data_IF_880521078821
#
_entry.id   IF_880521078821
#
_cell.length_a   1.000
_cell.length_b   1.000
_cell.length_c   1.000
_cell.angle_alpha   90.00
_cell.angle_beta   90.00
_cell.angle_gamma   90.00
#
_symmetry.space_group_name_H-M   'P 1'
#
loop_
_entity.id
_entity.type
_entity.pdbx_description
1 polymer ?
#
# COMPACT_ATOMS: atom_id res chain seq x y z
N UNK A 1 6.46 -17.60 30.64
CA UNK A 1 7.39 -17.86 29.74
C UNK A 1 8.19 -17.42 30.89
N UNK A 2 9.48 -18.12 31.21
CA UNK A 2 10.75 -17.51 31.73
C UNK A 2 10.57 -16.32 32.98
N UNK A 3 9.40 -16.29 33.96
CA UNK A 3 8.79 -15.41 34.50
C UNK A 3 7.77 -14.53 34.26
N UNK A 4 7.86 -14.66 32.81
CA UNK A 4 6.78 -13.36 32.21
C UNK A 4 5.66 -13.83 32.19
N UNK A 5 4.61 -12.93 32.23
CA UNK A 5 3.10 -13.51 31.54
C UNK A 5 2.51 -13.39 30.28
N UNK A 6 2.59 -14.55 29.57
CA UNK A 6 2.46 -14.61 28.60
C UNK A 6 0.58 -14.54 27.63
N UNK A 7 0.41 -14.14 26.61
CA UNK A 7 -0.59 -14.61 25.96
C UNK A 7 -1.16 -16.06 25.34
N UNK A 8 -1.99 -16.68 26.44
CA UNK A 8 -2.07 -17.90 25.73
C UNK A 8 -3.75 -18.31 25.54
N UNK A 9 -3.69 -19.31 23.98
CA UNK A 9 -4.81 -20.19 23.32
C UNK A 9 -4.64 -21.47 24.41
N UNK A 10 -6.18 -21.32 24.48
CA UNK A 10 -6.48 -22.58 25.16
C UNK A 10 -6.87 -23.94 24.51
N UNK A 11 -5.22 -24.64 24.82
CA UNK A 11 -5.31 -26.39 24.02
C UNK A 11 -5.60 -26.48 22.82
N UNK A 12 -6.64 -27.61 22.92
CA UNK A 12 -6.97 -28.09 21.44
C UNK A 12 -8.50 -26.86 20.92
N UNK A 13 -8.71 -26.67 22.26
CA UNK A 13 -10.24 -25.41 21.49
C UNK A 13 -10.01 -24.73 20.85
N UNK A 14 -8.91 -24.22 21.58
CA UNK A 14 -8.11 -22.35 21.09
C UNK A 14 -7.55 -22.51 19.33
N UNK A 15 -7.22 -23.71 19.12
CA UNK A 15 -6.60 -24.03 18.15
C UNK A 15 -7.32 -23.51 16.96
N UNK A 16 -8.41 -24.38 16.51
CA UNK A 16 -8.85 -24.10 14.97
C UNK A 16 -9.75 -22.76 15.19
N UNK A 17 -9.97 -22.00 16.25
CA UNK A 17 -10.26 -20.76 15.64
C UNK A 17 -9.23 -19.47 15.61
N UNK A 18 -8.01 -20.10 16.15
CA UNK A 18 -6.55 -19.45 16.23
C UNK A 18 -5.95 -19.36 14.97
N UNK A 19 -6.70 -20.78 14.14
CA UNK A 19 -5.47 -20.91 12.62
C UNK A 19 -6.90 -20.30 11.75
N UNK A 20 -8.06 -20.04 12.13
CA UNK A 20 -9.05 -19.83 11.41
C UNK A 20 -8.88 -18.21 11.10
N UNK A 21 -8.49 -17.20 12.31
CA UNK A 21 -8.24 -15.76 12.20
C UNK A 21 -7.07 -15.58 11.06
N UNK A 22 -5.80 -16.53 11.86
CA UNK A 22 -4.46 -16.13 10.81
C UNK A 22 -4.47 -16.31 9.67
N UNK A 23 -5.20 -17.35 8.95
CA UNK A 23 -5.64 -17.80 7.79
C UNK A 23 -6.82 -16.81 6.75
N UNK A 24 -7.95 -15.92 7.74
CA UNK A 24 -8.96 -15.10 7.63
C UNK A 24 -7.96 -14.04 7.25
N UNK A 25 -7.12 -13.20 7.91
CA UNK A 25 -6.21 -12.35 7.63
C UNK A 25 -5.62 -12.09 6.30
N UNK A 26 -4.67 -13.90 6.22
CA UNK A 26 -3.94 -13.80 5.13
C UNK A 26 -4.76 -13.89 3.51
N UNK A 27 -5.99 -14.29 3.64
CA UNK A 27 -7.12 -13.32 2.17
C UNK A 27 -7.27 -12.49 2.16
N UNK A 28 -7.68 -12.00 3.61
CA UNK A 28 -8.25 -10.00 3.39
C UNK A 28 -7.22 -9.58 2.86
N UNK A 29 -5.75 -9.82 3.42
CA UNK A 29 -4.40 -9.68 2.59
C UNK A 29 -4.59 -9.41 1.21
N UNK A 30 -4.55 -10.94 0.40
CA UNK A 30 -4.66 -11.09 -0.62
C UNK A 30 -5.97 -10.59 -1.67
N UNK A 31 -6.69 -10.53 -0.65
CA UNK A 31 -8.29 -10.40 -1.71
C UNK A 31 -8.68 -8.86 -1.62
N UNK A 32 -8.35 -8.34 -0.39
CA UNK A 32 -9.04 -6.76 -0.44
C UNK A 32 -8.11 -6.08 -0.32
N UNK A 33 -6.84 -5.90 0.85
CA UNK A 33 -5.88 -5.08 1.04
C UNK A 33 -5.10 -4.83 -0.03
N UNK A 34 -4.34 -6.20 -0.85
CA UNK A 34 -3.86 -5.96 -2.14
C UNK A 34 -4.09 -6.17 -3.02
N UNK A 35 -5.99 -5.45 -3.34
CA UNK A 35 -6.38 -5.67 -4.71
C UNK A 35 -6.32 -4.83 -5.49
N UNK A 36 -5.45 -4.86 -7.06
CA UNK A 36 -5.19 -4.42 -7.68
C UNK A 36 -5.52 -3.06 -8.11
N UNK A 37 -7.19 -3.09 -8.01
CA UNK A 37 -7.79 -1.69 -7.71
C UNK A 37 -7.71 -0.75 -7.03
N UNK A 38 -8.36 -1.33 -5.85
CA UNK A 38 -7.79 -0.56 -4.63
C UNK A 38 -6.29 0.33 -4.29
N UNK A 39 -5.43 -0.57 -4.97
CA UNK A 39 -3.40 0.28 -4.79
C UNK A 39 -3.29 1.03 -6.45
N UNK A 40 -4.57 1.19 -6.76
CA UNK A 40 -4.42 2.22 -8.19
C UNK A 40 -5.02 3.32 -7.83
N UNK A 41 -6.17 3.32 -7.55
CA UNK A 41 -6.66 4.57 -6.65
C UNK A 41 -6.14 5.21 -5.47
N UNK A 42 -5.13 4.35 -4.96
CA UNK A 42 -4.56 4.98 -3.94
C UNK A 42 -3.14 5.82 -4.57
N UNK A 43 -2.49 5.01 -5.40
CA UNK A 43 -1.71 5.88 -6.60
C UNK A 43 -2.18 7.00 -6.93
N UNK A 44 -3.32 6.95 -7.35
CA UNK A 44 -4.14 8.25 -7.72
C UNK A 44 -3.76 9.51 -6.88
N UNK A 45 -4.70 9.04 -5.81
CA UNK A 45 -4.26 9.72 -3.87
C UNK A 45 -3.24 10.50 -4.09
N UNK A 46 -2.59 9.38 -3.93
CA UNK A 46 -0.70 9.49 -3.71
C UNK A 46 -0.43 10.96 -4.97
N UNK A 47 -0.58 11.11 -6.13
CA UNK A 47 0.01 11.69 -7.23
C UNK A 47 -0.66 12.19 -7.19
N UNK A 48 -2.39 12.96 -6.29
CA UNK A 48 -2.97 14.32 -5.90
C UNK A 48 -2.22 15.09 -4.93
N UNK A 49 -2.08 14.37 -3.91
CA UNK A 49 -1.61 15.41 -2.91
C UNK A 49 0.07 15.59 -2.74
N UNK A 50 0.65 14.76 -3.83
CA UNK A 50 2.21 15.32 -3.74
C UNK A 50 2.34 16.19 -5.00
N UNK A 51 1.57 16.38 -5.86
CA UNK A 51 0.96 17.52 -6.86
C UNK A 51 0.81 18.98 -5.84
N UNK A 52 -0.31 18.76 -5.50
CA UNK A 52 -0.95 19.67 -4.50
C UNK A 52 0.10 20.22 -3.66
N UNK A 53 1.09 19.36 -2.48
CA UNK A 53 1.77 19.73 -2.00
C UNK A 53 3.01 20.84 -2.80
N UNK A 54 3.25 20.24 -4.03
CA UNK A 54 4.41 21.01 -4.83
C UNK A 54 3.67 22.50 -4.90
N UNK A 55 2.19 22.68 -5.90
CA UNK A 55 1.76 23.42 -6.12
C UNK A 55 2.15 24.53 -5.10
N UNK A 56 1.53 24.29 -3.44
CA UNK A 56 1.91 24.83 -2.30
C UNK A 56 3.49 25.24 -2.63
N UNK A 57 4.27 24.47 -2.23
CA UNK A 57 5.82 24.68 -1.69
C UNK A 57 6.17 25.98 -3.47
N UNK A 58 5.41 25.72 -4.39
CA UNK A 58 5.71 27.11 -5.79
C UNK A 58 5.02 28.32 -5.20
N UNK A 59 4.61 28.78 -4.08
CA UNK A 59 3.88 29.83 -3.72
C UNK A 59 2.33 29.61 -4.42
N UNK A 60 1.78 28.76 -5.22
CA UNK A 60 0.34 28.47 -6.22
C UNK A 60 -0.55 27.15 -5.41
N UNK A 61 -0.86 27.03 -3.95
CA UNK A 61 -1.48 26.56 -3.57
C UNK A 61 -2.61 26.60 -4.67
N UNK A 62 -3.70 25.50 -4.94
CA UNK A 62 -4.87 24.89 -5.53
C UNK A 62 -5.67 25.28 -4.23
N UNK A 63 -6.63 25.80 -5.49
CA UNK A 63 -8.27 26.17 -4.93
C UNK A 63 -8.65 25.65 -3.79
N UNK A 64 -8.93 25.95 -2.12
CA UNK A 64 -9.64 25.42 -1.34
C UNK A 64 -8.94 24.44 -0.82
N UNK A 65 -7.40 24.67 -1.06
CA UNK A 65 -7.34 23.28 -0.17
C UNK A 65 -7.12 23.78 1.32
N UNK A 66 -7.29 22.42 2.25
CA UNK A 66 -7.64 22.50 3.56
C UNK A 66 -6.22 23.03 4.28
N UNK A 67 -6.40 24.32 4.91
CA UNK A 67 -5.15 24.43 6.02
C UNK A 67 -4.21 23.32 6.67
N UNK A 68 -4.55 22.38 6.87
CA UNK A 68 -3.82 21.15 7.60
C UNK A 68 -2.87 20.64 6.62
N UNK A 69 -3.86 20.19 5.38
CA UNK A 69 -2.89 19.92 4.19
C UNK A 69 -1.80 21.23 3.54
N UNK A 70 -2.34 22.36 3.73
CA UNK A 70 -1.33 23.60 3.44
C UNK A 70 -0.12 23.69 4.10
N UNK A 71 -0.36 23.48 5.69
CA UNK A 71 0.64 23.76 6.62
C UNK A 71 1.64 22.48 6.15
N UNK A 72 0.84 21.26 6.40
CA UNK A 72 1.91 19.83 6.16
C UNK A 72 2.49 19.57 5.03
N UNK A 73 2.21 20.76 3.62
CA UNK A 73 3.14 20.34 2.52
C UNK A 73 4.16 21.62 2.59
N UNK A 74 4.15 22.19 3.72
CA UNK A 74 5.35 23.48 3.91
C UNK A 74 6.32 22.93 4.92
N UNK A 75 5.91 21.54 5.29
CA UNK A 75 6.62 21.41 6.90
C UNK A 75 6.50 21.94 8.00
N UNK A 76 5.15 22.53 8.22
CA UNK A 76 4.56 23.45 9.01
C UNK A 76 4.47 22.42 10.31
N UNK A 77 3.92 22.56 11.34
CA UNK A 77 3.00 22.14 12.40
C UNK A 77 1.49 22.00 12.06
N UNK A 78 1.13 20.60 11.77
CA UNK A 78 -0.37 20.98 11.74
C UNK A 78 -1.11 21.03 13.12
N UNK A 79 -2.12 22.07 13.22
CA UNK A 79 -2.57 22.17 14.62
C UNK A 79 -3.61 20.95 14.71
N UNK A 80 -4.16 20.76 16.24
CA UNK A 80 -5.04 19.33 16.05
C UNK A 80 -6.23 19.64 15.88
N UNK A 81 -7.17 21.21 15.78
CA UNK A 81 -8.22 21.65 15.16
C UNK A 81 -8.19 21.56 13.45
N UNK A 82 -7.09 21.81 13.19
CA UNK A 82 -7.06 21.73 11.82
C UNK A 82 -6.85 20.13 11.11
N UNK A 83 -6.68 19.26 11.70
CA UNK A 83 -5.96 18.01 11.26
C UNK A 83 -7.78 17.46 11.85
N UNK A 84 -8.64 17.59 12.96
CA UNK A 84 -9.60 17.62 13.78
C UNK A 84 -10.92 17.86 12.19
N UNK A 85 -10.30 18.75 11.58
CA UNK A 85 -11.36 19.37 10.79
C UNK A 85 -11.09 18.31 9.30
N UNK A 86 -10.61 17.78 8.91
CA UNK A 86 -10.10 16.60 8.05
C UNK A 86 -11.08 15.52 7.93
N UNK A 87 -12.09 15.36 6.96
CA UNK A 87 -12.47 14.04 7.06
C UNK A 87 -12.92 14.17 5.39
N UNK A 88 -13.35 12.57 5.07
CA UNK A 88 -13.40 12.10 3.41
C UNK A 88 -14.40 13.29 2.92
N UNK A 89 -14.91 13.71 3.64
CA UNK A 89 -16.11 14.82 2.49
C UNK A 89 -15.37 16.21 2.21
N UNK A 90 -14.91 16.52 3.76
CA UNK A 90 -13.50 17.65 2.85
C UNK A 90 -13.15 17.11 2.20
N UNK A 91 -11.97 16.53 1.92
CA UNK A 91 -11.22 16.20 0.55
C UNK A 91 -11.84 15.69 -0.34
N UNK A 92 -12.82 15.09 -0.47
CA UNK A 92 -13.81 14.83 -1.88
C UNK A 92 -14.43 16.02 -2.78
N UNK A 93 -14.87 17.28 -1.41
CA UNK A 93 -15.01 18.34 -1.57
C UNK A 93 -14.03 19.30 -3.02
N UNK A 94 -12.84 18.86 -2.05
CA UNK A 94 -11.46 19.40 -2.73
C UNK A 94 -11.55 19.24 -3.99
N UNK A 95 -11.56 17.64 -4.01
CA UNK A 95 -11.10 16.64 -5.34
C UNK A 95 -11.76 17.39 -6.29
N UNK A 96 -13.23 17.48 -6.04
CA UNK A 96 -14.41 18.00 -7.08
C UNK A 96 -14.01 19.32 -7.91
N UNK A 97 -13.43 20.22 -7.05
CA UNK A 97 -13.25 21.43 -7.17
C UNK A 97 -11.62 21.27 -7.90
N UNK A 98 -10.94 20.52 -7.80
CA UNK A 98 -9.82 20.79 -8.52
C UNK A 98 -9.32 19.89 -9.80
N UNK A 99 -10.88 19.49 -10.42
CA UNK A 99 -10.87 18.63 -11.55
C UNK A 99 -11.23 20.08 -12.64
N UNK A 100 -11.16 21.30 -12.44
CA UNK A 100 -11.27 22.82 -12.61
C UNK A 100 -10.29 23.73 -12.35
N UNK A 101 -8.75 22.81 -11.92
CA UNK A 101 -7.57 23.62 -11.48
C UNK A 101 -6.98 23.81 -13.26
N UNK A 102 -6.57 24.76 -13.13
CA UNK A 102 -5.61 25.76 -14.33
C UNK A 102 -4.17 24.21 -13.90
N UNK A 103 -3.59 23.87 -13.17
CA UNK A 103 -2.82 23.20 -13.43
C UNK A 103 -3.25 21.87 -13.73
N UNK A 104 -3.04 21.02 -15.17
CA UNK A 104 -3.09 20.40 -16.06
C UNK A 104 -2.92 19.20 -14.98
N UNK A 105 -2.08 18.59 -14.60
CA UNK A 105 -2.00 17.73 -13.92
C UNK A 105 -2.74 16.88 -12.53
N UNK A 106 -2.90 18.38 -11.99
CA UNK A 106 -3.74 18.34 -10.59
C UNK A 106 -4.94 18.07 -11.22
N UNK A 107 -5.68 18.68 -12.13
CA UNK A 107 -7.21 18.23 -12.64
C UNK A 107 -7.27 17.23 -13.31
N UNK A 108 -5.98 16.68 -13.72
CA UNK A 108 -6.40 15.25 -14.86
C UNK A 108 -6.18 13.79 -13.41
N UNK A 109 -5.50 14.36 -12.55
CA UNK A 109 -5.41 13.10 -11.54
C UNK A 109 -7.22 13.54 -10.97
N UNK A 110 -7.40 14.57 -9.78
CA UNK A 110 -8.50 14.62 -9.59
C UNK A 110 -9.83 14.51 -10.62
N UNK A 111 -10.05 14.46 -11.80
CA UNK A 111 -11.03 13.81 -13.00
C UNK A 111 -10.60 12.42 -12.92
N UNK A 112 -9.38 11.92 -12.92
CA UNK A 112 -9.27 10.76 -12.96
C UNK A 112 -9.74 9.84 -11.60
N UNK A 113 -9.62 10.37 -10.43
CA UNK A 113 -9.70 9.71 -9.50
C UNK A 113 -11.43 9.66 -8.99
N UNK A 114 -11.80 10.85 -9.12
CA UNK A 114 -13.57 11.00 -9.18
C UNK A 114 -14.36 10.40 -9.87
N UNK A 115 -13.99 10.20 -11.63
CA UNK A 115 -14.57 9.30 -12.23
C UNK A 115 -13.70 7.74 -12.48
N UNK A 116 -13.19 7.26 -11.44
CA UNK A 116 -13.08 6.37 -11.08
C UNK A 116 -12.14 5.97 -12.48
N UNK A 117 -11.32 6.07 -13.27
CA UNK A 117 -10.28 6.26 -14.25
C UNK A 117 -9.17 5.61 -13.89
N UNK A 118 -9.17 4.60 -13.31
CA UNK A 118 -7.49 3.84 -12.72
C UNK A 118 -6.40 3.48 -13.57
N UNK A 119 -5.75 4.13 -12.97
CA UNK A 119 -4.12 3.61 -13.79
C UNK A 119 -4.36 1.93 -14.34
N UNK A 120 -3.79 1.66 -15.33
CA UNK A 120 -3.25 0.52 -15.65
C UNK A 120 -2.53 -0.38 -14.25
N UNK A 121 -2.06 -1.69 -14.07
CA UNK A 121 -1.76 -2.83 -13.39
C UNK A 121 -0.69 -3.55 -14.48
N UNK A 122 0.78 -3.70 -14.25
CA UNK A 122 0.89 -5.11 -14.84
C UNK A 122 1.46 -5.67 -13.51
N UNK A 123 1.07 -6.75 -13.08
CA UNK A 123 1.84 -7.62 -12.39
C UNK A 123 3.24 -7.71 -12.37
N UNK A 124 4.10 -8.07 -11.52
CA UNK A 124 5.45 -8.20 -11.27
C UNK A 124 5.63 -9.76 -11.06
N UNK A 125 6.91 -10.46 -11.21
CA UNK A 125 7.18 -11.73 -10.24
C UNK A 125 7.56 -11.34 -9.06
N UNK A 126 7.54 -12.46 -8.40
CA UNK A 126 8.00 -12.19 -6.98
C UNK A 126 8.64 -13.17 -7.16
N UNK A 127 9.25 -13.91 -7.55
CA UNK A 127 10.60 -14.53 -7.87
C UNK A 127 11.84 -14.33 -8.27
N UNK A 128 12.08 -12.60 -8.27
CA UNK A 128 13.19 -12.11 -9.35
C UNK A 128 14.16 -11.29 -8.05
N UNK A 129 14.89 -10.72 -8.27
CA UNK A 129 15.86 -9.83 -7.65
C UNK A 129 14.46 -8.57 -7.81
N UNK A 130 14.98 -7.57 -6.44
CA UNK A 130 14.59 -6.23 -6.28
C UNK A 130 15.38 -5.07 -6.93
N UNK A 131 16.22 -5.27 -7.27
CA UNK A 131 16.80 -4.92 -8.26
C UNK A 131 16.18 -5.19 -10.24
N UNK A 132 15.51 -5.89 -10.48
CA UNK A 132 15.03 -5.70 -11.82
C UNK A 132 13.42 -5.14 -11.40
N UNK A 133 13.28 -5.07 -10.05
CA UNK A 133 11.55 -4.37 -10.52
C UNK A 133 11.81 -2.65 -10.42
N UNK A 134 13.10 -2.21 -9.46
CA UNK A 134 13.64 -0.93 -9.87
C UNK A 134 14.30 -0.40 -11.19
N UNK A 135 14.49 -1.49 -11.79
CA UNK A 135 15.04 -1.35 -13.92
C UNK A 135 13.53 -1.09 -14.00
N UNK A 136 12.97 -2.25 -14.37
CA UNK A 136 11.39 -1.90 -15.02
C UNK A 136 10.33 -0.40 -14.37
N UNK A 137 10.30 0.24 -13.29
CA UNK A 137 10.26 1.32 -12.66
C UNK A 137 10.60 2.57 -13.67
N UNK A 138 12.18 2.54 -13.70
CA UNK A 138 12.95 3.03 -13.61
C UNK A 138 12.71 3.47 -15.81
N UNK A 139 12.48 2.25 -16.00
CA UNK A 139 12.11 2.42 -17.73
C UNK A 139 10.44 3.05 -17.71
N UNK A 140 10.02 2.94 -17.14
CA UNK A 140 8.53 3.40 -17.26
C UNK A 140 8.26 4.26 -16.77
N UNK A 141 9.29 5.18 -16.07
CA UNK A 141 8.83 6.34 -15.84
C UNK A 141 9.82 7.57 -16.74
N UNK A 142 10.88 6.88 -17.49
CA UNK A 142 11.44 7.06 -18.60
C UNK A 142 10.68 7.49 -20.08
N UNK A 143 9.83 6.79 -20.24
CA UNK A 143 8.64 6.89 -20.76
C UNK A 143 7.39 7.87 -20.74
N UNK A 144 7.41 7.81 -19.53
CA UNK A 144 6.43 8.75 -18.73
C UNK A 144 6.88 9.83 -19.41
N UNK A 145 7.87 10.45 -18.72
CA UNK A 145 8.33 11.50 -18.52
C UNK A 145 8.94 12.30 -20.42
N UNK A 146 9.00 11.31 -21.09
CA UNK A 146 9.26 11.60 -22.63
C UNK A 146 7.38 12.30 -22.95
N UNK A 147 6.21 11.63 -22.14
CA UNK A 147 4.95 11.91 -22.83
C UNK A 147 4.64 13.36 -23.02
N UNK A 148 3.43 13.75 -23.55
CA UNK A 148 2.91 15.06 -23.73
C UNK A 148 2.39 15.68 -22.60
N UNK A 149 2.37 15.30 -21.44
CA UNK A 149 1.77 15.47 -19.99
C UNK A 149 2.81 14.95 -19.11
N UNK A 150 3.73 15.69 -18.95
CA UNK A 150 5.10 15.02 -18.30
C UNK A 150 4.38 15.35 -16.45
N UNK A 151 4.80 14.59 -15.60
CA UNK A 151 4.41 14.66 -14.25
C UNK A 151 5.15 13.71 -13.49
N UNK A 152 5.44 14.39 -12.16
CA UNK A 152 5.80 12.55 -10.63
C UNK A 152 4.57 11.92 -10.68
N UNK A 153 4.83 10.42 -10.47
CA UNK A 153 3.79 9.45 -10.21
C UNK A 153 3.06 8.57 -11.20
N UNK A 154 3.23 9.17 -12.35
CA UNK A 154 2.51 8.51 -13.46
C UNK A 154 2.87 7.23 -13.83
N UNK A 155 3.86 6.80 -14.08
CA UNK A 155 4.36 5.26 -13.75
C UNK A 155 5.64 5.31 -12.30
N UNK A 156 4.65 4.23 -11.53
CA UNK A 156 4.84 3.77 -10.06
C UNK A 156 5.39 2.31 -9.62
N UNK A 157 6.40 1.61 -9.08
CA UNK A 157 5.99 0.39 -8.83
C UNK A 157 5.45 0.74 -7.15
N UNK A 158 4.57 -0.21 -7.86
CA UNK A 158 3.72 -0.54 -6.09
C UNK A 158 4.08 -2.12 -5.64
N UNK A 159 5.10 -2.29 -4.15
CA UNK A 159 5.02 -3.32 -4.00
C UNK A 159 4.19 -3.85 -2.42
N UNK A 160 3.12 -4.10 -2.43
CA UNK A 160 1.95 -4.37 -1.51
C UNK A 160 2.59 -5.84 -0.51
N UNK A 161 2.33 -5.42 0.59
CA UNK A 161 3.78 -6.93 1.72
C UNK A 161 3.15 -7.01 3.06
N UNK A 162 2.91 -7.94 3.04
CA UNK A 162 2.35 -8.33 4.66
C UNK A 162 2.70 -9.54 4.93
N UNK A 163 3.41 -9.91 6.59
CA UNK A 163 3.43 -10.88 6.67
C UNK A 163 1.92 -11.80 7.98
N UNK A 164 1.18 -12.72 7.30
CA UNK A 164 0.10 -12.22 7.94
C UNK A 164 0.46 -13.18 9.22
N UNK A 165 0.99 -14.19 9.80
CA UNK A 165 1.49 -14.77 11.11
C UNK A 165 3.68 -14.58 11.43
N UNK A 166 3.35 -13.62 11.75
CA UNK A 166 4.55 -13.16 12.54
C UNK A 166 4.42 -13.60 14.21
N UNK A 167 6.05 -14.43 13.88
CA UNK A 167 5.90 -14.68 15.66
C UNK A 167 7.31 -14.46 16.13
N UNK A 168 7.59 -13.77 16.98
CA UNK A 168 8.62 -13.24 17.47
C UNK A 168 9.87 -14.79 17.64
N UNK A 169 10.87 -14.66 17.41
CA UNK A 169 12.13 -15.72 17.93
C UNK A 169 12.22 -15.80 19.01
N UNK A 170 12.86 -16.86 19.71
CA UNK A 170 12.60 -17.63 20.86
C UNK A 170 11.96 -17.19 22.13
N UNK A 171 11.82 -17.47 23.20
CA UNK A 171 10.89 -17.81 24.27
C UNK A 171 10.43 -16.42 24.73
N UNK A 172 10.02 -15.68 24.66
CA UNK A 172 9.52 -14.46 24.54
C UNK A 172 7.92 -14.08 24.54
N UNK A 173 7.94 -13.22 25.20
CA UNK A 173 6.30 -12.85 25.83
C UNK A 173 5.28 -12.04 25.05
N UNK A 174 6.11 -11.65 23.89
CA UNK A 174 5.53 -11.16 22.84
C UNK A 174 5.00 -11.84 21.69
N UNK A 175 4.54 -13.63 21.71
CA UNK A 175 4.36 -14.26 20.95
C UNK A 175 3.03 -15.11 21.55
N UNK A 176 2.18 -15.58 20.31
CA UNK A 176 1.01 -16.32 21.28
C UNK A 176 1.62 -17.42 21.68
N UNK A 177 0.90 -18.07 22.78
CA UNK A 177 1.45 -19.27 23.18
C UNK A 177 0.26 -20.50 23.48
N UNK A 178 -0.10 -21.88 22.81
CA UNK A 178 -0.69 -22.59 23.48
C UNK A 178 -0.64 -23.40 24.66
N UNK A 179 -1.49 -23.25 25.54
CA UNK A 179 -1.71 -23.84 26.52
C UNK A 179 -2.30 -25.58 26.76
N UNK A 180 -1.63 -26.51 26.83
CA UNK A 180 -2.61 -27.98 26.44
C UNK A 180 -2.33 -29.09 27.85
N UNK A 181 -3.44 -29.29 28.71
CA UNK A 181 -2.96 -29.38 29.79
C UNK A 181 -1.90 -30.56 30.15
N UNK A 182 -1.37 -31.07 30.89
CA UNK A 182 -0.82 -31.80 31.00
C UNK A 182 0.70 -31.63 29.70
N UNK A 183 1.10 -30.71 29.31
CA UNK A 183 1.72 -29.99 28.54
C UNK A 183 3.07 -29.00 29.01
N UNK A 184 3.94 -28.79 28.32
CA UNK A 184 4.69 -27.89 28.31
C UNK A 184 4.29 -26.98 27.48
N UNK A 185 3.91 -25.50 27.34
CA UNK A 185 3.27 -24.44 27.10
C UNK A 185 4.27 -23.97 25.23
N UNK A 186 3.39 -24.33 24.58
CA UNK A 186 4.47 -24.11 23.43
C UNK A 186 4.05 -22.95 21.97
N UNK A 187 4.80 -22.42 21.62
CA UNK A 187 4.68 -21.67 20.60
C UNK A 187 3.13 -21.39 19.96
N UNK A 188 2.69 -20.87 19.06
CA UNK A 188 1.39 -21.04 18.34
C UNK A 188 1.67 -21.71 16.82
N UNK A 189 2.70 -21.16 16.72
CA UNK A 189 3.37 -22.03 15.36
C UNK A 189 3.87 -22.78 15.35
N UNK A 190 4.48 -23.59 16.71
CA UNK A 190 5.05 -24.91 16.88
C UNK A 190 3.53 -26.17 16.93
N UNK A 191 2.64 -25.58 17.68
CA UNK A 191 1.37 -26.30 18.02
C UNK A 191 0.54 -26.56 16.67
N UNK A 192 0.47 -25.89 15.77
CA UNK A 192 -0.09 -25.49 14.44
C UNK A 192 0.76 -25.87 13.24
N UNK A 193 0.36 -27.10 12.91
CA UNK A 193 1.34 -27.47 11.40
C UNK A 193 0.71 -26.12 10.25
N UNK A 194 -0.42 -25.45 10.10
CA UNK A 194 -0.25 -24.21 9.51
C UNK A 194 0.13 -23.07 9.42
N UNK A 195 0.07 -23.21 10.69
CA UNK A 195 0.27 -21.51 11.81
C UNK A 195 2.48 -21.51 11.31
N UNK A 196 2.58 -22.82 11.42
CA UNK A 196 4.04 -23.65 11.40
C UNK A 196 4.35 -23.12 10.28
N UNK A 197 3.66 -22.93 8.98
CA UNK A 197 3.70 -22.78 7.27
C UNK A 197 3.87 -21.50 6.81
N UNK A 198 3.02 -20.58 8.27
CA UNK A 198 2.68 -19.65 7.88
C UNK A 198 3.53 -18.64 8.03
N UNK A 199 4.22 -19.01 9.28
CA UNK A 199 5.37 -18.05 10.48
C UNK A 199 6.47 -17.80 9.76
N UNK A 200 6.63 -16.04 9.64
CA UNK A 200 6.91 -15.48 9.27
C UNK A 200 7.32 -15.75 7.28
N UNK A 201 5.89 -15.81 6.86
CA UNK A 201 6.17 -15.95 5.45
C UNK A 201 5.16 -14.73 5.13
N UNK A 202 6.65 -13.63 4.36
CA UNK A 202 5.68 -12.91 3.67
C UNK A 202 4.96 -12.63 2.78
N UNK A 203 3.84 -12.43 2.33
CA UNK A 203 3.09 -12.22 0.72
C UNK A 203 3.77 -10.89 0.20
N UNK A 204 3.92 -10.80 -0.97
CA UNK A 204 4.49 -9.64 -1.66
C UNK A 204 3.50 -9.53 -2.91
N UNK A 205 3.27 -8.42 -3.38
CA UNK A 205 2.32 -8.40 -4.80
C UNK A 205 3.15 -7.30 -5.43
N UNK A 206 3.73 -7.23 -6.22
CA UNK A 206 4.88 -6.31 -6.68
C UNK A 206 3.49 -5.94 -7.94
N UNK A 207 3.69 -4.85 -8.43
CA UNK A 207 2.83 -4.30 -9.61
C UNK A 207 3.15 -2.61 -9.77
N UNK A 208 3.66 -2.95 -11.35
CA UNK A 208 3.86 -1.41 -12.10
C UNK A 208 2.38 -0.94 -12.47
N UNK A 209 2.19 0.35 -11.75
CA UNK A 209 1.52 0.81 -12.24
C UNK A 209 1.57 2.45 -13.36
N UNK A 210 0.86 2.26 -14.08
CA UNK A 210 0.89 3.77 -15.14
C UNK A 210 -0.51 3.94 -15.65
N UNK A 211 -0.27 5.26 -16.75
CA UNK A 211 -1.82 5.58 -17.21
C UNK A 211 -2.05 4.72 -18.48
N UNK A 212 -3.03 4.47 -18.55
CA UNK A 212 -3.87 3.45 -19.73
C UNK A 212 -3.05 3.61 -21.19
N UNK A 213 -3.08 5.11 -21.62
CA UNK A 213 -2.55 5.54 -22.33
C UNK A 213 -1.08 5.49 -22.62
N UNK A 214 -0.20 5.32 -21.67
CA UNK A 214 1.16 4.43 -21.87
C UNK A 214 1.40 2.98 -22.20
N UNK A 215 0.17 2.30 -22.30
CA UNK A 215 0.25 0.46 -21.77
C UNK A 215 1.20 0.38 -22.94
N UNK A 216 1.14 0.79 -24.24
CA UNK A 216 1.41 0.36 -25.55
C UNK A 216 3.62 1.10 -25.01
N UNK A 217 3.95 2.00 -25.35
CA UNK A 217 4.96 2.07 -24.93
C UNK A 217 5.94 1.88 -23.94
N UNK A 218 5.26 1.54 -22.75
CA UNK A 218 5.87 0.84 -21.43
C UNK A 218 5.97 -0.72 -21.71
N UNK A 219 5.15 -1.29 -22.07
CA UNK A 219 5.00 -2.79 -22.28
C UNK A 219 6.34 -2.84 -23.43
N UNK A 220 6.69 -2.06 -24.49
CA UNK A 220 7.75 -1.96 -25.51
C UNK A 220 9.16 -1.89 -25.11
N UNK A 221 9.19 -0.81 -24.20
CA UNK A 221 10.03 -0.80 -23.28
C UNK A 221 10.79 -1.78 -22.48
N UNK A 222 9.66 -2.71 -21.88
CA UNK A 222 10.09 -3.75 -20.74
C UNK A 222 10.00 -5.04 -21.33
N UNK A 223 10.20 -5.09 -22.70
CA UNK A 223 9.81 -6.32 -23.23
C UNK A 223 10.90 -7.48 -22.96
N UNK A 224 12.38 -7.03 -23.00
CA UNK A 224 12.84 -7.65 -22.75
C UNK A 224 13.25 -8.17 -20.86
N UNK A 225 12.78 -7.50 -20.27
CA UNK A 225 12.20 -7.76 -19.07
C UNK A 225 11.41 -8.70 -18.21
N UNK A 226 10.15 -8.65 -19.38
CA UNK A 226 8.91 -9.11 -18.68
C UNK A 226 9.45 -11.23 -19.13
N UNK A 227 8.61 -11.58 -18.81
CA UNK A 227 8.72 -13.05 -19.11
C UNK A 227 8.03 -13.34 -20.31
N UNK A 228 7.99 -14.29 -21.16
CA UNK A 228 7.38 -14.32 -22.16
C UNK A 228 6.15 -14.78 -22.14
#
# INVERSE_FOLDING_TARGET
>A
VAGEWVLGVEGRKGLPPIESFFLGRHFMYQQVYHHKATRAAEALIRGLFARAGELVRDGRPPDRLPPALASAARGETVSLGEYLDLDDAALLSCFAQWESSDDTLLAGLATRLRKRRLPKTLPLDTDVEESLWLEIERRAREVAAAGVEAGPGRARLDVAEDTPYDEPEGLTAAGLWVLIRHRAPQRLGDASFLLGELRGKTVRVPRLLFPGELREPILAALGDLLPA
#
